data_IF_540264718931
#
_entry.id   IF_540264718931
#
_cell.length_a   1.000
_cell.length_b   1.000
_cell.length_c   1.000
_cell.angle_alpha   90.00
_cell.angle_beta   90.00
_cell.angle_gamma   90.00
#
_symmetry.space_group_name_H-M   'P 1'
#
loop_
_entity.id
_entity.type
_entity.pdbx_description
1 polymer ?
#
# COMPACT_ATOMS: atom_id res chain seq x y z
N UNK A 1 -7.00 -3.66 -12.05
CA UNK A 1 -8.17 -2.51 -12.50
C UNK A 1 -9.33 -3.15 -11.62
N UNK A 2 -10.58 -2.15 -11.28
CA UNK A 2 -11.50 -2.68 -10.63
C UNK A 2 -11.89 -4.13 -11.29
N UNK A 3 -12.01 -4.37 -12.30
CA UNK A 3 -12.42 -5.59 -13.06
C UNK A 3 -12.03 -6.70 -12.14
N UNK A 4 -10.02 -6.52 -12.54
CA UNK A 4 -9.60 -7.74 -11.74
C UNK A 4 -9.62 -7.96 -10.66
N UNK A 5 -10.17 -6.69 -9.57
CA UNK A 5 -10.45 -6.70 -8.42
C UNK A 5 -11.29 -7.63 -8.12
N UNK A 6 -12.84 -7.57 -8.80
CA UNK A 6 -14.17 -8.38 -8.79
C UNK A 6 -13.57 -9.60 -9.12
N UNK A 7 -12.71 -9.96 -10.18
CA UNK A 7 -12.35 -11.17 -10.85
C UNK A 7 -11.91 -12.03 -9.90
N UNK A 8 -11.02 -11.58 -9.07
CA UNK A 8 -10.04 -11.98 -7.95
C UNK A 8 -11.42 -12.41 -6.59
N UNK A 9 -11.96 -11.30 -6.33
CA UNK A 9 -13.13 -11.77 -5.60
C UNK A 9 -14.16 -12.69 -5.71
N UNK A 10 -14.58 -12.93 -6.82
CA UNK A 10 -15.36 -13.85 -7.37
C UNK A 10 -14.28 -15.46 -6.77
N UNK A 11 -13.48 -15.44 -7.36
CA UNK A 11 -12.54 -16.84 -7.40
C UNK A 11 -12.20 -17.26 -5.59
N UNK A 12 -11.76 -16.33 -4.99
CA UNK A 12 -11.80 -16.01 -3.83
C UNK A 12 -12.58 -16.83 -3.12
N UNK A 13 -14.30 -15.98 -3.22
CA UNK A 13 -15.61 -16.34 -2.98
C UNK A 13 -15.63 -17.76 -2.97
N UNK A 14 -15.44 -18.64 -4.33
CA UNK A 14 -15.51 -19.74 -4.68
C UNK A 14 -14.81 -20.79 -4.16
N UNK A 15 -13.44 -20.02 -3.58
CA UNK A 15 -12.68 -21.27 -2.57
C UNK A 15 -13.54 -21.49 -1.09
N UNK A 16 -13.52 -20.31 -0.54
CA UNK A 16 -14.08 -19.60 0.51
C UNK A 16 -15.24 -20.96 0.82
N UNK A 17 -16.30 -20.87 -0.27
CA UNK A 17 -17.34 -21.90 0.07
C UNK A 17 -17.01 -23.32 0.14
N UNK A 18 -15.78 -23.68 -1.11
CA UNK A 18 -15.17 -25.28 -1.35
C UNK A 18 -14.62 -25.34 0.33
N UNK A 19 -14.15 -24.63 0.56
CA UNK A 19 -13.18 -24.54 1.94
C UNK A 19 -13.86 -24.72 3.23
N UNK A 20 -15.22 -24.21 3.22
CA UNK A 20 -15.96 -23.91 4.27
C UNK A 20 -15.91 -22.94 5.13
N UNK A 21 -14.82 -21.83 4.86
CA UNK A 21 -14.55 -20.76 5.56
C UNK A 21 -15.78 -19.57 5.13
N UNK A 22 -16.10 -18.59 6.41
CA UNK A 22 -16.75 -17.51 6.36
C UNK A 22 -16.61 -16.81 4.92
N UNK A 23 -17.44 -16.59 4.50
CA UNK A 23 -17.88 -15.79 3.55
C UNK A 23 -17.31 -14.03 3.79
N UNK A 24 -16.58 -13.55 2.70
CA UNK A 24 -15.69 -12.01 2.93
C UNK A 24 -14.55 -12.44 3.74
N UNK A 25 -14.67 -13.40 4.47
CA UNK A 25 -13.38 -13.29 5.44
C UNK A 25 -12.18 -12.94 4.92
N UNK A 26 -11.29 -13.41 4.10
CA UNK A 26 -10.38 -13.25 3.29
C UNK A 26 -10.34 -11.24 2.16
N UNK A 27 -9.89 -10.80 2.94
CA UNK A 27 -9.35 -9.52 2.72
C UNK A 27 -8.55 -8.71 1.93
N UNK A 28 -8.04 -7.99 1.04
CA UNK A 28 -7.85 -7.50 0.02
C UNK A 28 -6.77 -6.32 0.14
N UNK A 29 -5.65 -5.75 -0.24
CA UNK A 29 -4.79 -5.38 -0.22
C UNK A 29 -4.00 -5.03 -1.70
N UNK A 30 -4.48 -4.24 -2.53
CA UNK A 30 -4.07 -3.43 -3.74
C UNK A 30 -2.70 -3.06 -3.37
N UNK A 31 -1.84 -3.47 -4.15
CA UNK A 31 -0.47 -2.82 -4.77
C UNK A 31 -0.73 -2.48 -5.86
N UNK A 32 -0.12 -0.79 -5.94
CA UNK A 32 0.20 -0.09 -7.05
C UNK A 32 1.33 -0.11 -7.44
N UNK A 33 1.41 -0.35 -8.69
CA UNK A 33 2.91 -0.94 -9.27
C UNK A 33 3.34 -0.40 -10.76
N UNK A 34 1.96 0.39 -11.77
CA UNK A 34 2.30 0.64 -12.98
C UNK A 34 1.44 2.39 -12.91
N UNK A 35 2.34 3.56 -13.73
CA UNK A 35 1.63 4.77 -13.45
C UNK A 35 0.27 5.26 -14.48
N UNK A 36 -0.38 3.34 -14.96
CA UNK A 36 -1.60 3.49 -15.94
C UNK A 36 -2.78 3.07 -14.87
N UNK A 37 -2.16 2.45 -13.96
CA UNK A 37 -3.56 2.39 -12.70
C UNK A 37 -3.57 4.09 -11.78
N UNK A 38 -2.63 4.64 -12.26
CA UNK A 38 -2.98 6.29 -11.03
C UNK A 38 -4.28 6.69 -11.62
N UNK A 39 -4.34 6.86 -12.83
CA UNK A 39 -5.60 6.96 -13.14
C UNK A 39 -7.19 6.24 -12.82
N UNK A 40 -6.81 5.07 -12.26
CA UNK A 40 -7.73 4.33 -11.94
C UNK A 40 -7.91 3.86 -10.45
N UNK A 41 -7.31 4.60 -9.88
CA UNK A 41 -7.09 4.41 -8.58
C UNK A 41 -8.41 4.54 -7.54
N UNK A 42 -9.66 5.31 -7.79
CA UNK A 42 -11.07 5.80 -7.13
C UNK A 42 -11.45 4.33 -7.29
N UNK A 43 -11.72 4.29 -9.00
CA UNK A 43 -12.39 2.88 -9.00
C UNK A 43 -11.84 1.44 -8.46
N UNK A 44 -10.70 0.99 -8.42
CA UNK A 44 -9.86 0.47 -7.98
C UNK A 44 -9.95 0.65 -5.76
N UNK A 45 -10.43 0.77 -5.87
CA UNK A 45 -10.02 1.55 -4.10
C UNK A 45 -11.87 1.10 -3.75
N UNK A 46 -12.80 1.66 -4.51
CA UNK A 46 -14.02 0.97 -3.80
C UNK A 46 -14.54 0.00 -5.21
N UNK A 47 -13.59 -0.81 -5.57
CA UNK A 47 -14.07 -1.92 -6.53
C UNK A 47 -15.01 -3.21 -5.44
N UNK A 48 -14.48 -3.36 -4.59
CA UNK A 48 -14.73 -4.65 -3.87
C UNK A 48 -15.10 -4.46 -2.34
N UNK A 49 -16.13 -5.11 -1.93
CA UNK A 49 -16.14 -5.06 -0.02
C UNK A 49 -14.56 -5.22 0.60
N UNK A 50 -13.87 -6.48 0.13
CA UNK A 50 -13.22 -6.88 0.51
C UNK A 50 -11.86 -5.96 0.90
N UNK A 51 -11.78 -5.11 -0.01
CA UNK A 51 -10.62 -3.82 0.10
C UNK A 51 -10.46 -3.48 1.34
N UNK A 52 -9.36 -3.25 1.88
CA UNK A 52 -8.93 -2.98 3.25
C UNK A 52 -7.54 -2.04 2.95
N UNK A 53 -6.84 -1.66 2.01
CA UNK A 53 -5.75 -1.49 2.18
C UNK A 53 -5.56 -1.20 0.96
N UNK A 54 -4.55 0.05 0.25
CA UNK A 54 -3.71 0.13 -0.74
C UNK A 54 -2.35 0.46 -0.19
N UNK A 55 -1.26 0.47 -0.86
CA UNK A 55 0.21 0.62 -0.96
C UNK A 55 0.57 1.50 -2.33
N UNK A 56 1.67 1.92 -2.59
CA UNK A 56 2.38 2.27 -3.84
C UNK A 56 3.61 0.84 -3.85
N UNK A 57 4.08 0.33 -4.61
CA UNK A 57 5.21 -0.43 -4.76
C UNK A 57 5.69 0.60 -5.50
N UNK A 58 7.30 0.92 -4.68
CA UNK A 58 7.85 1.78 -5.47
C UNK A 58 9.21 1.09 -6.11
N UNK A 59 9.70 0.30 -6.33
CA UNK A 59 10.41 -0.80 -6.96
C UNK A 59 9.84 -0.45 -8.48
N UNK A 60 8.55 -1.53 -8.31
CA UNK A 60 8.15 -1.85 -9.75
C UNK A 60 7.24 -0.46 -10.39
N UNK A 61 7.21 -0.06 -9.51
CA UNK A 61 6.67 1.31 -10.23
C UNK A 61 7.51 2.23 -10.75
N UNK A 62 8.79 2.63 -10.15
CA UNK A 62 9.76 3.07 -11.04
C UNK A 62 10.46 2.52 -12.10
N UNK A 63 10.11 1.42 -12.23
CA UNK A 63 11.07 0.54 -13.36
C UNK A 63 10.08 0.82 -14.39
N UNK A 64 8.28 0.67 -14.07
CA UNK A 64 7.67 0.92 -14.91
C UNK A 64 7.56 2.06 -15.69
N UNK A 65 7.63 3.50 -14.96
CA UNK A 65 8.17 4.53 -15.64
C UNK A 65 9.62 4.85 -16.23
N UNK A 66 10.61 3.95 -16.45
CA UNK A 66 11.91 3.95 -16.78
C UNK A 66 12.45 5.05 -15.70
N UNK A 67 12.22 4.94 -14.21
CA UNK A 67 13.29 5.53 -13.49
C UNK A 67 13.50 4.51 -12.25
N UNK A 68 14.30 5.29 -11.20
CA UNK A 68 14.94 5.02 -10.11
C UNK A 68 13.61 5.14 -8.79
N UNK A 69 13.86 4.64 -7.72
CA UNK A 69 13.22 4.76 -6.75
C UNK A 69 13.46 5.98 -5.48
N UNK A 70 13.49 7.02 -6.63
CA UNK A 70 14.02 8.26 -6.15
C UNK A 70 12.60 9.46 -5.81
N UNK A 71 13.19 10.01 -4.30
CA UNK A 71 11.85 10.38 -3.54
C UNK A 71 11.14 11.61 -4.12
N UNK A 72 11.48 12.19 -5.44
CA UNK A 72 10.95 12.98 -6.74
C UNK A 72 9.95 12.43 -7.79
N UNK A 73 10.37 10.95 -7.91
CA UNK A 73 9.29 10.28 -8.73
C UNK A 73 8.50 9.72 -8.29
N UNK A 74 8.62 9.39 -6.98
CA UNK A 74 7.56 8.62 -5.74
C UNK A 74 6.38 9.60 -4.86
N UNK A 75 6.44 10.74 -4.75
CA UNK A 75 6.17 11.61 -3.85
C UNK A 75 5.00 11.65 -4.40
N UNK A 76 4.40 11.93 -5.98
CA UNK A 76 3.32 12.13 -5.97
C UNK A 76 2.66 11.32 -6.43
N UNK A 77 3.11 9.92 -6.95
CA UNK A 77 2.14 8.47 -6.83
C UNK A 77 1.75 8.53 -5.54
N UNK A 78 2.46 8.12 -4.77
CA UNK A 78 2.73 8.05 -3.42
C UNK A 78 1.78 8.60 -2.57
N UNK A 79 1.28 9.65 -3.06
CA UNK A 79 0.03 10.48 -2.05
C UNK A 79 -1.25 10.43 -3.11
N UNK A 80 -1.29 10.09 -4.06
CA UNK A 80 -2.13 9.94 -4.89
C UNK A 80 -3.00 8.73 -4.66
N UNK A 81 -1.95 7.80 -4.37
CA UNK A 81 -2.25 6.61 -3.27
C UNK A 81 -2.89 6.74 -2.04
N UNK A 82 -2.85 7.15 -1.46
CA UNK A 82 -2.65 7.46 -0.15
C UNK A 82 -4.13 7.73 -0.10
N UNK A 83 -4.53 9.49 -1.00
CA UNK A 83 -5.56 10.02 -1.04
C UNK A 83 -6.89 9.41 -1.69
N UNK A 84 -6.83 8.21 -2.44
CA UNK A 84 -7.87 7.80 -2.77
C UNK A 84 -8.04 5.81 -1.52
N UNK A 85 -6.89 5.71 -1.10
CA UNK A 85 -7.36 4.94 -0.10
C UNK A 85 -8.27 5.47 1.22
N UNK A 86 -7.87 7.00 1.59
CA UNK A 86 -8.54 7.89 2.31
C UNK A 86 -10.04 8.33 1.64
N UNK A 87 -10.02 8.69 0.77
CA UNK A 87 -11.22 8.55 0.60
C UNK A 87 -12.43 7.44 0.15
N UNK A 88 -11.35 6.70 0.11
CA UNK A 88 -12.45 5.27 0.08
C UNK A 88 -12.75 4.66 1.74
N UNK A 89 -12.13 5.34 2.79
CA UNK A 89 -12.02 4.74 3.80
C UNK A 89 -11.13 2.99 3.83
N UNK A 90 -9.76 3.45 2.80
CA UNK A 90 -9.22 2.12 3.31
C UNK A 90 -7.18 2.49 3.66
N UNK A 91 -6.51 1.89 4.34
CA UNK A 91 -5.65 2.29 5.26
C UNK A 91 -4.55 2.97 4.19
N UNK A 92 -4.27 3.43 4.28
CA UNK A 92 -2.84 4.17 3.29
C UNK A 92 -1.73 3.82 3.60
N UNK A 93 -0.86 2.47 2.86
CA UNK A 93 -0.27 2.28 3.47
C UNK A 93 1.48 2.12 2.81
N UNK A 94 2.58 2.30 3.64
CA UNK A 94 3.70 3.42 2.41
C UNK A 94 4.63 4.29 3.07
N UNK A 95 5.39 4.51 2.68
CA UNK A 95 6.35 5.65 2.43
C UNK A 95 7.24 6.12 1.28
N UNK A 96 7.96 7.50 1.12
CA UNK A 96 8.05 8.05 -0.21
C UNK A 96 9.70 7.53 -0.44
N UNK A 97 9.89 6.71 -1.25
CA UNK A 97 11.25 5.67 -1.39
C UNK A 97 11.62 4.26 -1.20
N UNK A 98 12.65 3.95 -1.69
CA UNK A 98 12.80 2.72 -2.08
C UNK A 98 12.82 1.59 -0.57
N UNK A 99 11.83 0.83 -0.80
CA UNK A 99 11.71 0.00 0.48
C UNK A 99 12.84 -1.24 0.32
N UNK A 100 13.83 -1.41 -0.51
CA UNK A 100 14.68 -1.76 -1.00
C UNK A 100 16.38 -1.53 0.22
N UNK A 101 16.19 -0.41 0.17
CA UNK A 101 17.25 0.71 1.06
C UNK A 101 16.50 0.29 2.56
N UNK A 102 17.24 -0.66 3.09
CA UNK A 102 16.85 -1.38 4.47
C UNK A 102 17.76 -1.45 5.34
N UNK A 103 19.19 -1.06 4.83
CA UNK A 103 21.06 -1.19 5.72
C UNK A 103 20.95 0.32 6.50
N UNK A 104 20.12 1.50 5.99
CA UNK A 104 20.19 2.88 6.10
C UNK A 104 19.14 3.09 7.30
N UNK A 105 19.23 2.20 8.57
CA UNK A 105 17.85 2.34 9.45
C UNK A 105 17.80 3.96 10.30
N UNK A 106 18.87 4.91 9.69
CA UNK A 106 18.91 6.30 10.04
C UNK A 106 17.39 6.97 8.97
N UNK A 107 17.82 6.86 7.80
CA UNK A 107 17.41 7.22 6.44
C UNK A 107 15.44 6.97 6.85
N UNK A 108 15.53 5.17 6.97
CA UNK A 108 14.03 4.69 7.28
C UNK A 108 13.40 5.02 8.04
N UNK A 109 14.14 5.45 9.41
CA UNK A 109 13.02 6.07 10.38
C UNK A 109 12.68 7.94 9.89
N UNK A 110 13.58 8.63 9.24
CA UNK A 110 12.88 9.70 8.80
C UNK A 110 12.11 9.43 8.19
N UNK A 111 12.03 8.34 7.04
CA UNK A 111 11.08 8.30 5.75
C UNK A 111 9.96 7.80 6.18
N UNK A 112 10.00 7.06 7.62
CA UNK A 112 8.50 6.48 8.45
C UNK A 112 7.61 7.70 8.91
N UNK A 113 9.00 8.74 9.57
CA UNK A 113 8.26 9.75 10.62
C UNK A 113 7.47 10.46 9.40
N UNK A 114 8.66 11.31 8.64
CA UNK A 114 7.47 11.51 7.76
C UNK A 114 6.43 11.29 6.45
N UNK A 115 6.15 10.24 6.39
CA UNK A 115 5.27 9.13 6.44
C UNK A 115 4.21 9.16 6.80
N UNK A 116 4.09 9.17 8.27
CA UNK A 116 3.28 9.20 9.01
C UNK A 116 2.48 10.74 9.23
N UNK A 117 3.80 11.30 9.34
CA UNK A 117 2.88 13.15 8.83
C UNK A 117 1.93 13.76 7.53
N UNK A 118 2.46 12.82 6.42
CA UNK A 118 1.57 12.69 5.23
C UNK A 118 0.38 12.47 5.35
N UNK A 119 0.07 11.48 6.36
CA UNK A 119 -1.48 10.73 7.10
C UNK A 119 -0.85 9.04 6.31
N UNK A 120 -0.20 8.35 6.14
CA UNK A 120 0.15 7.35 6.45
C UNK A 120 -0.13 6.37 7.27
N UNK A 121 -1.04 5.31 7.27
CA UNK A 121 -1.26 4.84 8.47
C UNK A 121 -0.54 3.83 9.20
N UNK A 122 0.80 3.41 8.26
CA UNK A 122 1.66 2.12 8.14
C UNK A 122 2.53 1.99 7.05
N UNK A 123 3.31 0.42 7.11
CA UNK A 123 4.23 0.60 5.59
C UNK A 123 4.21 -0.84 5.88
N UNK A 124 4.53 -1.30 4.31
CA UNK A 124 4.69 -2.59 4.26
C UNK A 124 6.18 -2.65 4.47
N UNK A 125 6.90 -4.04 4.93
CA UNK A 125 8.17 -4.39 5.00
C UNK A 125 9.07 -5.79 4.36
N UNK A 126 9.62 -5.94 4.17
CA UNK A 126 10.41 -6.60 3.15
C UNK A 126 11.74 -7.16 4.25
N UNK A 127 12.23 -7.10 5.40
CA UNK A 127 13.00 -6.74 6.25
C UNK A 127 12.60 -6.86 7.08
N UNK A 128 13.22 -8.02 8.62
CA UNK A 128 12.68 -7.79 9.59
C UNK A 128 13.39 -6.36 10.52
N UNK A 129 14.50 -6.31 10.20
CA UNK A 129 14.80 -4.69 10.84
C UNK A 129 13.97 -3.23 10.55
N UNK A 130 13.43 -3.71 9.12
CA UNK A 130 11.99 -2.24 9.11
C UNK A 130 11.06 -2.57 10.07
N UNK A 131 10.77 -3.73 10.54
CA UNK A 131 9.07 -3.99 11.25
C UNK A 131 9.85 -3.42 12.23
N UNK A 132 10.59 -3.01 12.79
CA UNK A 132 10.32 -2.39 14.64
C UNK A 132 10.41 -0.41 14.41
N UNK A 133 11.33 -0.67 13.25
CA UNK A 133 11.11 1.13 12.76
C UNK A 133 9.62 1.63 12.39
N UNK A 134 8.79 0.46 11.90
CA UNK A 134 7.65 0.64 11.04
C UNK A 134 6.60 0.58 12.27
N UNK A 135 6.78 -0.01 13.32
CA UNK A 135 5.73 0.02 14.62
C UNK A 135 6.52 0.96 15.02
N UNK A 136 7.01 1.57 15.84
CA UNK A 136 7.58 2.71 16.34
C UNK A 136 7.30 3.98 15.43
N UNK A 137 7.28 4.09 14.58
CA UNK A 137 6.54 5.45 13.87
C UNK A 137 5.23 5.66 14.02
N UNK A 138 4.77 4.67 13.62
CA UNK A 138 3.06 4.48 13.27
C UNK A 138 2.52 3.88 14.17
N UNK A 139 3.02 4.16 15.25
CA UNK A 139 2.21 3.77 16.67
C UNK A 139 1.67 4.72 17.24
N UNK A 140 0.70 4.94 18.09
CA UNK A 140 0.12 6.24 18.56
C UNK A 140 0.83 6.40 19.96
N UNK A 141 1.22 8.00 20.45
CA UNK A 141 1.93 8.50 20.83
C UNK A 141 1.42 8.09 22.70
N UNK A 142 2.36 7.01 23.75
CA UNK A 142 1.47 7.31 24.77
C UNK A 142 1.19 9.10 25.23
N UNK A 143 0.05 8.73 25.45
CA UNK A 143 -0.96 10.01 25.78
C UNK A 143 -0.38 10.64 27.19
#
# INVERSE_FOLDING_TARGET
SAEWVTEIANAVSELERERNLPPGGIRFLAQIETPGALQRLAAIASAHPRMVAMALGPEDFSAAVGGGPEFDLLLAPSLAVLFAARAAGLLPLGFVGSIGEFSDTYKLREAAAHARRLGFAGALAIHPNQVAIFNEAFSPSPQ
#
